data_IF_273767796433
#
_entry.id   IF_273767796433
#
_cell.length_a   1.000
_cell.length_b   1.000
_cell.length_c   1.000
_cell.angle_alpha   90.00
_cell.angle_beta   90.00
_cell.angle_gamma   90.00
#
_symmetry.space_group_name_H-M   'P 1'
#
loop_
_entity.id
_entity.type
_entity.pdbx_description
1 polymer ?
#
# COMPACT_ATOMS: atom_id res chain seq x y z
N UNK A 1 27.17 1.01 -6.37
CA UNK A 1 26.72 1.72 -7.32
C UNK A 1 26.18 1.86 -8.18
N UNK A 2 24.88 2.16 -8.31
CA UNK A 2 24.38 2.09 -9.86
C UNK A 2 23.59 3.13 -10.43
N UNK A 3 23.72 3.93 -11.83
CA UNK A 3 23.63 4.68 -12.63
C UNK A 3 22.04 4.29 -12.88
N UNK A 4 21.23 5.91 -12.25
CA UNK A 4 20.02 6.38 -13.06
C UNK A 4 19.89 6.32 -14.58
N UNK A 5 18.92 5.70 -15.01
CA UNK A 5 18.53 5.28 -16.29
C UNK A 5 18.20 6.85 -16.84
N UNK A 6 17.36 7.82 -16.19
CA UNK A 6 16.54 8.95 -16.61
C UNK A 6 17.69 9.93 -16.69
N UNK A 7 18.10 10.39 -15.41
CA UNK A 7 19.45 11.27 -15.42
C UNK A 7 20.53 11.17 -15.52
N UNK A 8 21.55 9.65 -15.20
CA UNK A 8 22.81 9.44 -15.94
C UNK A 8 23.78 9.40 -14.54
N UNK A 9 22.65 9.76 -13.45
CA UNK A 9 23.95 10.58 -12.18
C UNK A 9 24.01 8.86 -11.32
N UNK A 10 25.21 8.35 -10.43
CA UNK A 10 25.61 7.30 -9.53
C UNK A 10 24.59 7.60 -8.01
N UNK A 11 24.25 6.48 -8.07
CA UNK A 11 23.09 6.18 -6.87
C UNK A 11 23.79 5.27 -6.37
N UNK A 12 23.32 5.17 -4.63
CA UNK A 12 24.09 4.59 -4.00
C UNK A 12 22.73 2.94 -4.39
N UNK A 13 23.14 2.25 -4.33
CA UNK A 13 22.29 0.54 -4.39
C UNK A 13 21.46 0.64 -3.40
N UNK A 14 21.16 0.77 -2.54
CA UNK A 14 20.21 0.76 -1.45
C UNK A 14 19.11 1.97 -1.61
N UNK A 15 19.63 2.86 -2.18
CA UNK A 15 18.44 4.28 -2.61
C UNK A 15 18.47 3.83 -4.09
N UNK A 16 18.69 3.02 -4.74
CA UNK A 16 18.19 3.42 -6.36
C UNK A 16 17.00 2.50 -6.21
N UNK A 17 15.86 2.74 -6.74
CA UNK A 17 14.90 2.46 -7.59
C UNK A 17 14.42 1.78 -9.10
N UNK A 18 13.98 0.37 -8.06
CA UNK A 18 14.31 -0.35 -9.32
C UNK A 18 12.60 -0.82 -9.62
N UNK A 19 12.03 -0.57 -10.94
CA UNK A 19 10.59 -0.34 -11.27
C UNK A 19 11.02 -1.71 -12.63
N UNK A 20 9.74 -1.97 -12.86
CA UNK A 20 9.28 -2.54 -13.92
C UNK A 20 8.64 -1.87 -14.92
N UNK A 21 9.38 -1.53 -16.19
CA UNK A 21 8.36 -0.78 -17.30
C UNK A 21 7.31 -1.68 -17.57
N UNK A 22 6.55 -1.29 -18.72
CA UNK A 22 5.23 -1.98 -19.35
C UNK A 22 6.21 -2.90 -20.12
N UNK A 23 7.53 -2.82 -20.53
CA UNK A 23 7.52 -3.23 -21.54
C UNK A 23 8.50 -4.85 -20.54
N UNK A 24 8.55 -4.90 -19.59
CA UNK A 24 8.95 -5.76 -19.24
C UNK A 24 10.40 -5.47 -18.40
N UNK A 25 11.08 -4.45 -18.76
CA UNK A 25 12.67 -3.91 -18.88
C UNK A 25 12.91 -3.72 -17.39
N UNK A 26 13.39 -3.62 -16.11
CA UNK A 26 14.01 -3.51 -15.13
C UNK A 26 15.01 -1.82 -15.49
N UNK A 27 14.51 -0.58 -14.90
CA UNK A 27 14.75 0.25 -14.84
C UNK A 27 15.41 1.01 -13.81
N UNK A 28 16.05 1.53 -13.77
CA UNK A 28 17.26 1.96 -12.57
C UNK A 28 16.73 3.78 -11.86
N UNK A 29 15.67 4.13 -11.44
CA UNK A 29 15.53 5.71 -10.64
C UNK A 29 15.95 6.10 -9.76
N UNK A 30 16.50 7.15 -9.74
CA UNK A 30 16.73 7.93 -8.73
C UNK A 30 15.76 8.47 -7.95
N UNK A 31 15.59 8.43 -6.44
CA UNK A 31 14.66 9.34 -6.00
C UNK A 31 14.00 10.48 -6.38
N UNK A 32 14.83 11.66 -7.03
CA UNK A 32 14.39 12.62 -7.09
C UNK A 32 13.94 12.60 -8.55
N UNK A 33 14.36 11.70 -9.84
CA UNK A 33 13.34 11.69 -11.12
C UNK A 33 12.17 10.70 -10.59
N UNK A 34 11.89 9.89 -9.33
CA UNK A 34 10.27 9.11 -8.97
C UNK A 34 9.72 10.74 -8.49
N UNK A 35 10.37 11.31 -7.88
CA UNK A 35 9.42 12.62 -7.29
C UNK A 35 8.93 13.36 -8.02
N UNK A 36 9.85 13.93 -9.30
CA UNK A 36 9.94 14.25 -10.48
C UNK A 36 8.72 13.78 -11.43
N UNK A 37 8.73 12.40 -11.37
CA UNK A 37 7.72 11.94 -12.37
C UNK A 37 6.44 12.08 -11.71
N UNK A 38 6.34 11.13 -10.50
CA UNK A 38 5.02 11.01 -9.29
C UNK A 38 4.40 12.28 -8.90
N UNK A 39 5.25 13.26 -8.78
CA UNK A 39 4.73 14.42 -7.82
C UNK A 39 4.73 14.03 -6.54
N UNK A 40 5.58 12.66 -5.79
CA UNK A 40 5.29 12.32 -4.19
C UNK A 40 7.05 11.73 -4.21
N UNK A 41 7.19 12.23 -2.81
CA UNK A 41 8.50 11.60 -2.64
C UNK A 41 8.64 9.96 -2.29
N UNK A 42 9.49 9.50 -2.59
CA UNK A 42 9.23 7.71 -2.74
C UNK A 42 9.01 7.47 -0.96
N UNK A 43 9.49 7.92 -0.02
CA UNK A 43 9.38 7.73 1.12
C UNK A 43 7.82 7.78 1.70
N UNK A 44 7.01 8.23 0.97
CA UNK A 44 5.93 9.28 0.94
C UNK A 44 5.24 7.43 0.22
N UNK A 45 5.31 7.55 -0.85
CA UNK A 45 5.08 6.28 -2.09
C UNK A 45 5.12 5.39 -0.55
N UNK A 46 6.30 5.07 -0.22
CA UNK A 46 6.55 3.51 0.09
C UNK A 46 5.30 3.13 1.23
N UNK A 47 5.58 4.04 2.64
CA UNK A 47 4.73 4.10 3.65
C UNK A 47 3.52 4.25 2.93
N UNK A 48 2.80 5.11 1.84
CA UNK A 48 1.58 4.40 1.48
C UNK A 48 0.70 3.13 0.83
N UNK A 49 2.21 2.57 0.23
CA UNK A 49 2.19 1.03 0.03
C UNK A 49 2.33 -0.16 1.10
N UNK A 50 2.69 0.32 2.34
CA UNK A 50 2.77 -0.19 3.17
C UNK A 50 1.62 -0.09 4.14
N UNK A 51 0.82 1.11 4.36
CA UNK A 51 -0.61 0.99 4.86
C UNK A 51 -1.63 0.16 3.77
N UNK A 52 -1.11 0.18 2.73
CA UNK A 52 -2.62 0.13 1.73
C UNK A 52 -2.26 -1.57 1.89
N UNK A 53 -1.24 -2.77 2.17
CA UNK A 53 -1.21 -3.54 2.43
C UNK A 53 -2.25 -4.32 3.43
N UNK A 54 -1.60 -3.79 5.20
CA UNK A 54 -2.49 -3.68 6.29
C UNK A 54 -3.71 -3.45 6.23
N UNK A 55 -3.92 -2.67 5.40
CA UNK A 55 -5.78 -2.06 4.87
C UNK A 55 -6.23 -3.15 4.66
N UNK A 56 -5.55 -3.81 3.39
CA UNK A 56 -5.88 -4.99 2.55
C UNK A 56 -6.10 -6.43 4.04
N UNK A 57 -5.17 -6.65 4.04
CA UNK A 57 -5.32 -7.62 5.19
C UNK A 57 -6.44 -7.56 6.38
N UNK A 58 -6.69 -6.53 6.91
CA UNK A 58 -7.35 -6.21 7.82
C UNK A 58 -9.27 -5.83 7.13
N UNK A 59 -9.41 -5.70 5.87
CA UNK A 59 -10.48 -6.00 5.05
C UNK A 59 -10.69 -7.39 5.09
N UNK A 60 -10.06 -8.24 4.31
CA UNK A 60 -10.01 -9.61 4.41
C UNK A 60 -10.56 -10.14 5.72
N UNK A 61 -9.45 -9.59 6.84
CA UNK A 61 -10.01 -10.15 7.84
C UNK A 61 -11.70 -9.84 8.47
N UNK A 62 -11.85 -8.60 8.15
CA UNK A 62 -13.45 -8.04 8.80
C UNK A 62 -14.54 -8.89 7.79
N UNK A 63 -14.17 -8.91 6.60
CA UNK A 63 -15.16 -9.35 5.78
C UNK A 63 -15.16 -11.13 6.36
N UNK A 64 -14.21 -11.98 6.59
CA UNK A 64 -14.43 -13.06 6.87
C UNK A 64 -15.19 -13.16 8.28
N UNK A 65 -14.64 -12.59 9.14
CA UNK A 65 -15.31 -12.70 10.32
C UNK A 65 -16.80 -11.99 10.44
N UNK A 66 -17.11 -10.94 9.49
CA UNK A 66 -18.82 -10.94 9.02
C UNK A 66 -19.26 -11.68 8.42
N UNK A 67 -18.72 -12.57 7.67
CA UNK A 67 -19.56 -14.16 7.14
C UNK A 67 -19.46 -15.01 7.99
N UNK A 68 -18.82 -15.34 8.70
CA UNK A 68 -18.48 -16.14 10.12
C UNK A 68 -19.62 -15.88 10.97
N UNK A 69 -19.99 -14.65 11.51
CA UNK A 69 -20.89 -14.12 12.18
C UNK A 69 -22.12 -14.13 11.30
N UNK A 70 -22.16 -14.00 10.45
CA UNK A 70 -23.87 -14.02 10.04
C UNK A 70 -24.35 -15.83 9.62
N UNK A 71 -23.17 -16.76 9.35
CA UNK A 71 -23.81 -18.06 9.17
C UNK A 71 -23.72 -18.84 10.27
N UNK A 72 -23.13 -18.36 11.66
CA UNK A 72 -23.34 -18.80 12.92
C UNK A 72 -24.18 -18.45 13.58
N UNK A 73 -24.25 -16.98 13.72
CA UNK A 73 -25.37 -16.56 14.56
C UNK A 73 -26.66 -15.78 14.19
N UNK A 74 -26.71 -15.63 12.55
CA UNK A 74 -27.68 -14.54 11.83
C UNK A 74 -27.67 -13.59 11.53
N UNK A 75 -28.41 -12.63 10.85
CA UNK A 75 -27.96 -11.20 9.88
C UNK A 75 -28.06 -10.37 10.64
N UNK A 76 -28.47 -10.84 12.63
CA UNK A 76 -27.93 -9.72 13.09
C UNK A 76 -26.61 -9.31 13.70
N UNK A 77 -25.93 -9.84 13.60
CA UNK A 77 -24.44 -10.56 14.52
C UNK A 77 -23.69 -10.11 13.19
N UNK A 78 -23.96 -10.32 11.80
CA UNK A 78 -23.24 -9.81 10.68
C UNK A 78 -23.60 -8.03 10.36
N UNK A 79 -25.04 -7.70 10.88
CA UNK A 79 -24.52 -6.31 11.34
C UNK A 79 -23.55 -5.58 12.40
N UNK A 80 -23.68 -6.59 13.48
CA UNK A 80 -22.48 -5.82 13.93
C UNK A 80 -20.95 -5.91 13.76
N UNK A 81 -20.75 -6.92 12.78
CA UNK A 81 -19.83 -7.00 12.01
C UNK A 81 -19.10 -6.21 11.31
N UNK A 82 -20.22 -5.43 10.17
CA UNK A 82 -20.10 -4.25 9.21
C UNK A 82 -20.21 -3.18 10.21
N UNK A 83 -20.29 -3.20 10.87
CA UNK A 83 -19.94 -1.38 12.24
C UNK A 83 -19.24 -1.82 13.12
N UNK A 84 -17.85 -2.85 13.55
CA UNK A 84 -17.08 -2.57 14.08
C UNK A 84 -16.17 -2.58 12.75
N UNK A 85 -16.26 -3.28 11.43
CA UNK A 85 -15.14 -3.23 10.53
C UNK A 85 -15.27 -1.92 9.96
N UNK A 86 -16.54 -0.79 10.21
CA UNK A 86 -16.55 0.40 9.70
C UNK A 86 -15.49 1.26 10.65
N UNK A 87 -15.38 1.50 12.63
CA UNK A 87 -15.17 1.54 13.25
C UNK A 87 -13.47 1.33 13.05
N UNK A 88 -13.42 0.51 12.75
CA UNK A 88 -11.73 0.07 12.58
C UNK A 88 -10.92 0.56 11.74
N UNK A 89 -11.59 0.75 9.99
CA UNK A 89 -11.46 1.73 9.02
C UNK A 89 -11.87 2.81 9.30
N UNK A 90 -12.49 3.88 10.07
CA UNK A 90 -12.15 4.79 10.33
C UNK A 90 -10.99 5.42 11.61
N UNK A 91 -10.42 4.46 12.37
CA UNK A 91 -9.49 4.53 13.03
C UNK A 91 -8.27 4.69 12.11
N UNK A 92 -8.47 3.24 11.57
CA UNK A 92 -7.16 3.12 10.51
C UNK A 92 -7.03 4.50 9.54
N UNK A 93 -7.99 5.17 9.24
CA UNK A 93 -7.86 6.32 8.44
C UNK A 93 -7.65 7.56 8.91
N UNK A 94 -7.76 7.84 10.42
CA UNK A 94 -7.31 9.24 11.13
C UNK A 94 -6.12 8.79 12.11
N UNK A 95 -5.48 7.97 11.72
CA UNK A 95 -3.94 7.67 12.00
C UNK A 95 -2.94 8.67 10.75
N UNK A 96 -3.36 9.58 11.38
CA UNK A 96 -2.37 10.62 10.51
C UNK A 96 -1.25 11.39 11.58
#
# INVERSE_FOLDING_TARGET
MVKCDLCGRDVEEKDALKHKNKQGKVEIICPECFEKATGVDYKTFAYRKENAKQTLFALLFCIGATIYAFVENGPLYGGLGIILTILVFFFSAKVK
#
